data_IF_019991251358
#
_entry.id   IF_019991251358
#
_cell.length_a   1.000
_cell.length_b   1.000
_cell.length_c   1.000
_cell.angle_alpha   90.00
_cell.angle_beta   90.00
_cell.angle_gamma   90.00
#
_symmetry.space_group_name_H-M   'P 1'
#
loop_
_entity.id
_entity.type
_entity.pdbx_description
1 polymer ?
#
# COMPACT_ATOMS: atom_id res chain seq x y z
N UNK A 1 18.44 -6.42 -15.34
CA UNK A 1 17.64 -5.53 -16.28
C UNK A 1 16.18 -5.10 -16.00
N UNK A 2 15.64 -4.36 -16.01
CA UNK A 2 14.46 -3.89 -15.40
C UNK A 2 13.56 -3.63 -16.86
N UNK A 3 12.62 -4.69 -16.98
CA UNK A 3 11.69 -4.44 -18.42
C UNK A 3 10.57 -4.08 -18.44
N UNK A 4 10.21 -2.94 -16.91
CA UNK A 4 9.47 -2.48 -16.18
C UNK A 4 8.92 -1.20 -16.92
N UNK A 5 9.87 -0.63 -17.54
CA UNK A 5 9.55 1.14 -17.61
C UNK A 5 9.20 1.19 -18.88
N UNK A 6 9.18 0.55 -20.10
CA UNK A 6 8.86 0.88 -21.66
C UNK A 6 7.78 0.28 -21.80
N UNK A 7 6.94 -0.82 -21.39
CA UNK A 7 5.66 -0.86 -21.38
C UNK A 7 4.76 0.16 -20.64
N UNK A 8 5.31 0.46 -19.31
CA UNK A 8 4.22 1.36 -18.44
C UNK A 8 4.04 2.86 -19.17
N UNK A 9 5.38 3.26 -20.50
CA UNK A 9 5.21 4.48 -20.86
C UNK A 9 4.30 4.26 -22.14
N UNK A 10 3.38 3.71 -22.47
CA UNK A 10 2.80 2.88 -23.70
C UNK A 10 1.52 2.81 -22.99
N UNK A 11 0.94 3.20 -21.65
CA UNK A 11 -0.34 2.59 -20.92
C UNK A 11 -0.93 3.72 -20.95
N UNK A 12 -2.53 4.14 -20.88
CA UNK A 12 -3.02 5.15 -20.92
C UNK A 12 -2.53 5.84 -19.02
N UNK A 13 -2.67 7.05 -19.21
CA UNK A 13 -2.52 7.62 -17.61
C UNK A 13 -3.98 6.49 -16.64
N UNK A 14 -3.89 6.34 -15.67
CA UNK A 14 -4.87 5.64 -15.22
C UNK A 14 -5.48 6.33 -14.66
N UNK A 15 -6.73 7.08 -14.87
CA UNK A 15 -7.46 8.43 -14.22
C UNK A 15 -8.12 7.55 -13.32
N UNK A 16 -8.53 8.02 -11.94
CA UNK A 16 -10.15 7.71 -11.13
C UNK A 16 -10.80 7.51 -11.84
N UNK A 17 -10.87 8.41 -12.87
CA UNK A 17 -12.55 9.07 -13.14
C UNK A 17 -12.67 7.53 -14.39
N UNK A 18 -11.57 7.14 -15.24
CA UNK A 18 -12.41 6.05 -16.26
C UNK A 18 -12.48 4.74 -15.58
N UNK A 19 -12.21 4.72 -13.86
CA UNK A 19 -12.57 3.57 -13.06
C UNK A 19 -14.29 3.80 -13.02
N UNK A 20 -14.62 2.23 -12.96
CA UNK A 20 -16.20 1.99 -13.09
C UNK A 20 -16.28 2.54 -11.10
N UNK A 21 -17.57 3.08 -11.18
CA UNK A 21 -18.37 3.79 -9.81
C UNK A 21 -18.10 2.63 -8.74
N UNK A 22 -18.01 1.52 -8.98
CA UNK A 22 -18.05 0.21 -8.14
C UNK A 22 -16.96 0.03 -7.66
N UNK A 23 -15.55 0.52 -8.19
CA UNK A 23 -14.21 0.15 -8.32
C UNK A 23 -13.31 0.55 -6.65
N UNK A 24 -12.70 -0.59 -6.47
CA UNK A 24 -11.91 0.03 -5.09
C UNK A 24 -11.37 0.86 -4.52
N UNK A 25 -10.95 1.30 -5.67
CA UNK A 25 -9.86 2.64 -5.73
C UNK A 25 -10.85 4.04 -5.38
N UNK A 26 -12.17 3.77 -5.19
CA UNK A 26 -13.14 5.14 -5.83
C UNK A 26 -13.91 4.92 -4.30
N UNK A 27 -13.74 3.65 -3.54
CA UNK A 27 -14.13 3.31 -2.23
C UNK A 27 -13.48 4.41 -1.22
N UNK A 28 -14.11 5.28 -0.83
CA UNK A 28 -13.58 6.16 0.41
C UNK A 28 -13.41 5.51 1.58
N UNK A 29 -12.49 4.75 2.22
CA UNK A 29 -11.73 4.16 3.42
C UNK A 29 -12.67 4.27 4.54
N UNK A 30 -13.66 4.87 4.99
CA UNK A 30 -13.87 5.84 6.07
C UNK A 30 -13.56 4.71 7.34
N UNK A 31 -13.11 3.85 6.91
CA UNK A 31 -12.05 2.83 8.82
C UNK A 31 -10.68 2.79 8.24
N UNK A 32 -10.03 3.89 7.74
CA UNK A 32 -8.99 3.61 7.37
C UNK A 32 -7.98 3.45 9.23
N UNK A 33 -7.43 2.49 8.85
CA UNK A 33 -6.25 2.15 10.39
C UNK A 33 -5.68 3.20 10.77
N UNK A 34 -5.38 3.43 11.52
CA UNK A 34 -4.73 4.59 12.72
C UNK A 34 -3.17 5.19 11.58
N UNK A 35 -3.83 5.84 10.35
CA UNK A 35 -2.22 6.63 9.41
C UNK A 35 -1.35 6.72 10.42
N UNK A 36 -0.38 6.09 9.70
CA UNK A 36 0.74 6.22 10.64
C UNK A 36 1.71 7.40 10.30
N UNK A 37 1.38 8.01 11.46
CA UNK A 37 2.26 9.36 11.88
C UNK A 37 3.46 9.48 11.52
N UNK A 38 4.41 8.48 11.32
CA UNK A 38 5.66 8.61 11.01
C UNK A 38 6.13 7.20 10.26
N UNK A 39 6.51 7.90 9.24
CA UNK A 39 7.36 6.81 8.30
C UNK A 39 8.25 5.46 9.21
N UNK A 40 8.37 4.42 8.68
CA UNK A 40 8.99 3.21 9.26
C UNK A 40 10.30 3.52 9.31
N UNK A 41 11.09 4.60 8.69
CA UNK A 41 12.54 4.96 8.25
C UNK A 41 12.96 5.67 9.38
N UNK A 42 11.42 7.25 9.70
CA UNK A 42 11.73 8.39 10.67
C UNK A 42 11.55 7.03 11.99
N UNK A 43 10.46 6.37 12.20
CA UNK A 43 11.16 5.50 13.60
C UNK A 43 11.85 5.38 13.74
N UNK A 44 12.39 4.34 13.42
CA UNK A 44 13.81 3.38 13.27
C UNK A 44 15.12 4.73 13.45
N UNK A 45 15.05 5.91 13.17
CA UNK A 45 15.98 6.72 13.26
C UNK A 45 16.23 7.43 14.56
N UNK A 46 14.76 7.73 14.88
CA UNK A 46 14.42 8.46 16.18
C UNK A 46 15.07 7.15 17.44
N UNK A 47 14.94 5.90 17.23
CA UNK A 47 14.85 4.69 17.97
C UNK A 47 16.40 5.06 17.83
N UNK A 48 17.13 4.91 17.12
CA UNK A 48 18.63 4.58 16.98
C UNK A 48 18.92 6.06 18.39
N UNK A 49 18.55 7.20 17.60
CA UNK A 49 19.14 8.53 18.02
C UNK A 49 18.70 7.96 20.11
N UNK A 50 17.83 7.41 20.39
CA UNK A 50 16.99 7.73 21.45
C UNK A 50 18.37 6.77 22.36
N UNK A 51 18.39 5.38 21.79
CA UNK A 51 19.44 4.47 22.30
C UNK A 51 21.00 5.07 22.63
N UNK A 52 21.22 5.48 21.33
CA UNK A 52 22.79 6.55 21.69
C UNK A 52 22.77 7.36 22.51
N UNK A 53 21.76 7.90 22.85
CA UNK A 53 21.46 9.21 23.84
C UNK A 53 21.25 8.80 25.27
N UNK A 54 20.74 7.55 25.55
CA UNK A 54 20.59 7.06 26.64
C UNK A 54 21.70 6.46 27.43
N UNK A 55 22.89 5.74 26.44
CA UNK A 55 24.12 4.79 26.14
C UNK A 55 23.18 3.35 25.90
N UNK A 56 22.41 2.85 25.60
CA UNK A 56 21.62 1.77 25.69
C UNK A 56 22.51 0.98 24.23
N UNK A 57 22.66 -0.03 24.50
CA UNK A 57 22.94 -0.88 23.47
C UNK A 57 21.64 -0.60 21.72
N UNK A 58 22.52 -0.59 20.90
CA UNK A 58 22.00 -0.52 19.61
C UNK A 58 21.04 -1.16 19.24
N UNK A 59 19.76 -1.24 19.06
CA UNK A 59 18.93 -1.78 18.37
C UNK A 59 19.31 -2.97 16.94
N UNK A 60 19.08 -4.10 17.62
CA UNK A 60 19.33 -4.73 15.99
C UNK A 60 17.66 -5.17 15.21
N UNK A 61 17.97 -4.26 14.09
CA UNK A 61 17.01 -4.22 13.32
C UNK A 61 16.88 -5.58 12.07
N UNK A 62 15.75 -5.97 12.56
CA UNK A 62 14.96 -6.93 11.67
C UNK A 62 14.21 -6.30 11.15
N UNK A 63 14.62 -6.47 9.79
CA UNK A 63 13.40 -5.51 8.23
C UNK A 63 12.62 -6.42 8.11
N UNK A 64 11.72 -6.67 8.97
CA UNK A 64 10.32 -7.29 8.75
C UNK A 64 9.33 -6.59 7.60
N UNK A 65 9.13 -7.27 6.14
CA UNK A 65 8.23 -6.15 5.65
C UNK A 65 7.36 -6.14 6.16
N UNK A 66 6.20 -5.35 6.19
CA UNK A 66 4.61 -5.01 6.72
C UNK A 66 3.97 -6.07 6.35
N UNK A 67 3.41 -7.21 6.89
CA UNK A 67 2.53 -8.26 6.21
C UNK A 67 1.47 -7.48 5.67
N UNK A 68 1.36 -7.96 4.19
CA UNK A 68 0.81 -7.96 3.00
C UNK A 68 -0.91 -8.02 4.04
N UNK A 69 -1.67 -7.19 3.40
CA UNK A 69 -3.04 -6.77 4.32
C UNK A 69 -3.54 -8.61 3.58
N UNK A 70 -3.91 -9.42 4.66
CA UNK A 70 -4.40 -10.60 4.50
C UNK A 70 -5.68 -10.52 4.31
N UNK A 71 -6.52 -9.53 4.88
CA UNK A 71 -8.04 -8.95 4.33
C UNK A 71 -8.08 -8.89 2.88
N UNK A 72 -8.24 -10.06 2.04
CA UNK A 72 -8.88 -9.75 0.74
C UNK A 72 -10.35 -9.02 1.05
N UNK A 73 -10.50 -7.81 0.58
CA UNK A 73 -11.79 -7.14 0.55
C UNK A 73 -12.81 -7.96 -0.04
N UNK A 74 -14.18 -8.70 0.64
CA UNK A 74 -14.59 -9.47 0.21
C UNK A 74 -15.32 -8.46 -1.60
N UNK A 75 -14.58 -9.26 -2.79
CA UNK A 75 -15.60 -8.67 -3.62
C UNK A 75 -16.56 -9.42 -4.15
N UNK A 76 -17.37 -8.61 -3.53
CA UNK A 76 -19.06 -9.62 -4.37
C UNK A 76 -18.97 -9.17 -5.70
N UNK A 77 -18.14 -10.27 -6.51
CA UNK A 77 -18.21 -9.95 -7.73
C UNK A 77 -19.60 -10.63 -8.55
N UNK A 78 -20.75 -9.88 -8.67
CA UNK A 78 -21.56 -9.77 -9.04
C UNK A 78 -21.40 -10.37 -10.97
N UNK A 79 -21.72 -11.39 -11.33
CA UNK A 79 -21.42 -11.98 -12.51
C UNK A 79 -21.84 -11.42 -13.49
N UNK A 80 -21.51 -10.48 -14.24
CA UNK A 80 -21.69 -10.47 -15.10
C UNK A 80 -21.87 -11.23 -16.39
N UNK A 81 -23.34 -11.49 -16.52
CA UNK A 81 -23.86 -12.56 -17.57
C UNK A 81 -23.51 -11.66 -18.87
N UNK A 82 -22.97 -12.09 -19.98
CA UNK A 82 -22.35 -11.68 -21.33
C UNK A 82 -23.80 -12.41 -21.96
N UNK A 83 -24.86 -11.41 -21.80
CA UNK A 83 -25.43 -12.32 -23.12
C UNK A 83 -25.42 -11.54 -24.41
N UNK A 84 -24.95 -12.30 -25.18
CA UNK A 84 -24.23 -12.27 -26.35
C UNK A 84 -26.33 -12.37 -27.38
N UNK A 85 -26.52 -11.71 -28.44
CA UNK A 85 -27.80 -11.56 -29.02
C UNK A 85 -27.20 -12.00 -30.31
#
# INVERSE_FOLDING_TARGET
>A
MSVGGEVDANLPISSLDELPSTHVARRNFKNSFLHRCLSCFRRGFLVIKAAILNRLPLPIGCFFPEPWPSLTPQMNVFQITLSTA
#
